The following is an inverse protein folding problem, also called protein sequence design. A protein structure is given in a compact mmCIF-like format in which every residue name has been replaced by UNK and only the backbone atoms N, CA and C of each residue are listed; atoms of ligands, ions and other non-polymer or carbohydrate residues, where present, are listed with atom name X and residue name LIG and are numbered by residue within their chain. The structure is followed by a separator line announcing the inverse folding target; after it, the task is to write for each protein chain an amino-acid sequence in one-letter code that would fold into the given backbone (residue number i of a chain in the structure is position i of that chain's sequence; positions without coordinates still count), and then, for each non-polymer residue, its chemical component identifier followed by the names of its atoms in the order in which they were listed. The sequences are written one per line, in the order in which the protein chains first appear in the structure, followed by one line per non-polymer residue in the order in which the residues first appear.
data_IF_472038206499
#
_entry.id   IF_472038206499
#
_cell.length_a   1.000
_cell.length_b   1.000
_cell.length_c   1.000
_cell.angle_alpha   90.00
_cell.angle_beta   90.00
_cell.angle_gamma   90.00
#
_symmetry.space_group_name_H-M   'P 1'
#
loop_
_entity.id
_entity.type
_entity.pdbx_description
1 polymer ?
#
# COMPACT_ATOMS: atom_id res chain seq x y z
N UNK A 1 13.85 16.09 -1.25
CA UNK A 1 13.65 17.25 -0.74
C UNK A 1 12.58 17.20 -0.19
N UNK A 2 11.07 16.67 -0.82
CA UNK A 2 10.04 17.01 0.13
C UNK A 2 9.80 15.98 1.48
N UNK A 3 10.48 15.28 1.72
CA UNK A 3 10.52 14.60 3.30
C UNK A 3 10.96 15.43 4.21
N UNK A 4 11.65 16.03 3.84
CA UNK A 4 11.85 17.21 5.27
C UNK A 4 11.28 18.08 5.23
N UNK A 5 10.41 18.95 4.17
CA UNK A 5 9.72 19.70 4.95
C UNK A 5 8.57 19.41 5.19
N UNK A 6 7.98 18.08 5.50
CA UNK A 6 6.68 17.89 6.16
C UNK A 6 7.32 17.87 7.80
N UNK A 7 8.60 17.83 8.02
CA UNK A 7 8.84 18.02 9.93
C UNK A 7 8.55 19.81 10.38
N UNK A 8 8.90 20.54 9.12
CA UNK A 8 8.57 21.73 9.21
C UNK A 8 7.23 22.33 9.50
N UNK A 9 6.78 21.26 8.89
CA UNK A 9 5.21 22.17 8.91
C UNK A 9 4.29 22.01 10.36
N UNK A 10 4.06 23.30 10.64
CA UNK A 10 3.74 23.54 12.15
C UNK A 10 4.06 24.02 13.52
N UNK A 11 6.02 24.03 13.04
CA UNK A 11 6.61 24.12 13.97
C UNK A 11 6.99 26.17 14.11
N UNK A 12 7.01 26.22 15.24
CA UNK A 12 6.62 27.98 15.72
C UNK A 12 8.87 28.24 15.11
N UNK A 13 8.30 29.65 14.80
CA UNK A 13 9.84 30.12 13.99
C UNK A 13 10.61 29.77 14.84
N UNK A 14 10.86 29.74 16.38
CA UNK A 14 11.84 29.82 17.19
C UNK A 14 12.50 28.53 17.21
N UNK A 15 11.67 27.28 16.95
CA UNK A 15 12.32 26.04 16.76
C UNK A 15 12.57 25.69 15.96
N UNK A 16 12.42 26.02 14.72
CA UNK A 16 13.24 25.73 13.23
C UNK A 16 14.42 25.63 13.10
N UNK A 17 15.09 26.17 13.94
CA UNK A 17 16.75 26.14 14.16
C UNK A 17 17.12 24.21 14.57
N UNK A 18 16.26 24.27 16.09
CA UNK A 18 16.19 23.41 16.60
C UNK A 18 16.09 21.77 15.57
N UNK A 19 14.84 22.37 15.23
CA UNK A 19 13.99 21.28 14.26
C UNK A 19 14.93 20.38 13.27
N UNK A 20 15.84 21.99 12.47
CA UNK A 20 16.66 21.65 11.40
C UNK A 20 18.11 20.89 12.10
N UNK A 21 18.36 20.80 13.35
CA UNK A 21 19.52 20.48 13.76
C UNK A 21 18.94 18.67 14.01
N UNK A 22 17.67 18.28 13.86
CA UNK A 22 17.09 16.82 14.43
C UNK A 22 16.84 16.70 13.45
N UNK A 23 16.76 17.12 11.80
CA UNK A 23 16.47 16.07 10.81
C UNK A 23 17.56 15.13 10.85
N UNK A 24 16.88 14.02 9.86
CA UNK A 24 17.79 12.68 9.70
C UNK A 24 19.23 13.18 8.83
N UNK A 25 20.08 12.40 8.54
CA UNK A 25 21.03 12.54 7.56
C UNK A 25 21.02 12.08 6.49
N UNK A 26 20.26 10.58 6.67
CA UNK A 26 20.07 9.80 5.41
C UNK A 26 18.79 9.95 5.06
N UNK A 27 18.24 9.54 3.88
CA UNK A 27 16.96 9.15 3.56
C UNK A 27 16.32 7.63 3.90
N UNK A 28 17.11 7.00 4.44
CA UNK A 28 16.94 6.00 5.00
C UNK A 28 16.62 6.39 6.99
N UNK A 29 17.08 7.06 7.25
CA UNK A 29 16.59 7.66 8.79
C UNK A 29 15.84 8.65 8.96
N UNK A 30 15.32 9.11 7.37
CA UNK A 30 13.68 10.01 7.13
C UNK A 30 12.65 8.74 7.04
N UNK A 31 12.84 7.82 6.12
CA UNK A 31 12.19 6.23 6.12
C UNK A 31 11.93 6.03 7.49
N UNK A 32 12.70 5.64 8.27
CA UNK A 32 12.30 4.72 9.30
C UNK A 32 11.72 5.41 10.38
N UNK A 33 11.86 7.10 10.25
CA UNK A 33 11.34 8.09 11.18
C UNK A 33 9.96 8.04 11.20
N UNK A 34 9.45 8.14 9.73
CA UNK A 34 8.36 8.08 9.41
C UNK A 34 7.34 6.74 9.63
N UNK A 35 8.17 5.34 9.25
CA UNK A 35 7.28 4.38 9.63
C UNK A 35 6.74 4.14 11.37
N UNK A 36 7.93 5.08 11.74
CA UNK A 36 7.53 4.82 13.61
C UNK A 36 6.34 5.64 13.74
N UNK A 37 6.16 6.76 13.08
CA UNK A 37 4.75 7.50 13.10
C UNK A 37 3.64 6.90 12.69
N UNK A 38 3.60 5.80 12.04
CA UNK A 38 2.40 4.93 11.77
C UNK A 38 1.69 4.57 12.55
N UNK A 39 0.51 4.72 12.96
CA UNK A 39 -0.16 4.24 14.09
C UNK A 39 -0.39 2.58 13.99
N UNK A 40 -0.06 2.48 15.55
CA UNK A 40 -0.57 0.91 15.68
C UNK A 40 -1.57 0.01 15.17
N UNK A 41 -2.53 0.98 15.10
CA UNK A 41 -3.68 0.39 15.05
C UNK A 41 -3.75 0.32 13.25
N UNK A 42 -2.78 1.52 12.57
CA UNK A 42 -2.98 0.69 10.75
C UNK A 42 -1.65 0.04 10.32
N UNK A 43 -1.23 -0.47 10.98
CA UNK A 43 0.58 -1.33 10.65
C UNK A 43 0.33 -2.14 10.01
N UNK A 44 -0.95 -3.46 9.78
CA UNK A 44 -1.04 -4.06 9.07
C UNK A 44 -1.46 -3.64 7.88
N UNK A 45 -2.15 -2.99 7.66
CA UNK A 45 -2.95 -1.80 6.66
C UNK A 45 -1.81 -1.18 6.03
N UNK A 46 -0.94 -0.75 6.85
CA UNK A 46 0.12 0.15 5.75
C UNK A 46 1.03 -0.83 5.31
N UNK A 47 1.41 -1.91 5.90
CA UNK A 47 2.15 -3.34 5.27
C UNK A 47 1.43 -3.53 4.16
N UNK A 48 0.07 -4.02 4.04
CA UNK A 48 -0.47 -3.98 2.74
C UNK A 48 -0.87 -3.41 1.44
N UNK A 49 -0.97 -2.40 2.05
CA UNK A 49 -0.75 -1.14 0.86
C UNK A 49 1.07 -0.99 0.59
N UNK A 50 1.85 -1.26 1.14
CA UNK A 50 3.20 -1.32 0.67
C UNK A 50 3.62 -2.37 -0.10
N UNK A 51 2.69 -3.57 0.28
CA UNK A 51 2.61 -4.70 -0.55
C UNK A 51 2.54 -4.70 -2.03
N UNK A 52 0.96 -4.36 -2.19
CA UNK A 52 -0.31 -4.19 -3.13
C UNK A 52 0.83 -3.17 -3.97
N UNK A 53 1.09 -1.85 -4.40
CA UNK A 53 1.72 -1.17 -4.70
C UNK A 53 2.89 -1.58 -5.27
N UNK A 54 4.02 -2.37 -4.15
CA UNK A 54 5.20 -2.65 -4.57
C UNK A 54 5.38 -3.97 -5.54
N UNK A 55 4.44 -4.50 -5.48
CA UNK A 55 4.00 -5.71 -6.61
C UNK A 55 3.29 -5.47 -7.75
N UNK A 56 2.04 -4.77 -7.77
CA UNK A 56 1.69 -4.58 -8.62
C UNK A 56 1.70 -4.47 -10.21
N UNK A 57 1.18 -5.06 -11.23
CA UNK A 57 2.10 -5.44 -12.53
C UNK A 57 1.37 -4.13 -13.14
N UNK A 58 0.75 -3.17 -12.96
CA UNK A 58 0.30 -2.24 -13.32
C UNK A 58 0.22 -1.32 -12.15
N UNK A 59 -0.13 0.29 -11.97
CA UNK A 59 -0.32 1.21 -10.85
C UNK A 59 -2.19 0.80 -10.71
N UNK A 60 -2.11 0.45 -9.54
CA UNK A 60 -3.64 0.26 -8.88
C UNK A 60 -4.14 1.74 -8.80
N UNK A 61 -5.73 1.47 -9.35
CA UNK A 61 -6.72 2.23 -8.84
C UNK A 61 -6.84 2.72 -7.50
N UNK A 62 -7.35 3.87 -6.71
CA UNK A 62 -7.63 3.81 -5.57
C UNK A 62 -8.70 3.31 -5.12
N UNK A 63 -9.51 2.66 -5.90
CA UNK A 63 -10.49 2.09 -5.89
C UNK A 63 -10.12 0.05 -5.38
N UNK A 64 -9.47 0.20 -6.50
CA UNK A 64 -8.32 -1.40 -6.31
C UNK A 64 -7.93 -1.59 -5.30
N UNK A 65 -6.89 -0.32 -5.13
CA UNK A 65 -5.79 -0.66 -4.02
C UNK A 65 -6.41 -0.97 -2.21
N UNK A 66 -8.35 -0.34 -2.43
CA UNK A 66 -8.92 -0.44 -1.19
C UNK A 66 -9.41 -1.36 -0.89
N UNK A 67 -9.69 -2.07 -2.22
CA UNK A 67 -10.62 -3.07 -1.50
C UNK A 67 -9.57 -4.12 -1.15
N UNK A 68 -8.45 -4.51 -1.37
CA UNK A 68 -7.42 -5.54 -0.55
C UNK A 68 -7.35 -4.99 0.81
N UNK A 69 -7.68 -3.70 1.49
CA UNK A 69 -7.89 -3.37 2.80
C UNK A 69 -9.44 -4.33 3.47
N UNK A 70 -10.33 -4.29 2.37
CA UNK A 70 -11.36 -5.47 2.64
C UNK A 70 -11.46 -7.10 2.89
N UNK A 71 -9.95 -7.49 2.32
CA UNK A 71 -9.83 -8.82 2.83
C UNK A 71 -9.28 -9.43 4.25
N UNK A 72 -9.80 -10.43 4.36
CA UNK A 72 -9.47 -10.84 5.51
C UNK A 72 -8.42 -12.36 5.15
N UNK A 73 -7.27 -12.27 5.56
CA UNK A 73 -6.02 -13.32 4.84
C UNK A 73 -5.71 -14.25 6.42
N UNK A 74 -6.09 -13.79 7.21
CA UNK A 74 -5.80 -15.09 8.24
C UNK A 74 -7.27 -16.17 8.36
N UNK A 75 -7.94 -15.90 7.11
CA UNK A 75 -8.77 -17.27 7.51
C UNK A 75 -8.53 -18.16 6.72
N UNK A 76 -9.09 -19.09 7.87
CA UNK A 76 -8.23 -20.58 7.20
C UNK A 76 -8.12 -21.57 5.99
N UNK A 77 -8.83 -21.31 4.93
CA UNK A 77 -8.66 -21.67 4.01
C UNK A 77 -8.79 -20.74 2.63
N UNK A 78 -9.09 -19.18 2.55
CA UNK A 78 -9.01 -18.56 1.48
C UNK A 78 -9.48 -17.20 1.70
N UNK A 79 -9.05 -16.08 1.57
CA UNK A 79 -9.08 -14.91 2.12
C UNK A 79 -10.88 -14.53 1.65
N UNK A 80 -10.91 -14.02 3.00
CA UNK A 80 -12.71 -13.72 2.81
C UNK A 80 -12.95 -12.36 2.58
N UNK A 81 -13.54 -11.80 1.60
CA UNK A 81 -13.69 -10.83 1.52
C UNK A 81 -15.01 -10.20 2.61
N UNK A 82 -14.80 -9.07 3.29
CA UNK A 82 -15.58 -8.68 4.25
C UNK A 82 -16.34 -7.29 3.85
N UNK A 83 -17.63 -7.15 3.24
CA UNK A 83 -17.91 -6.27 2.86
C UNK A 83 -18.13 -4.71 3.70
N UNK A 84 -18.30 -5.10 5.06
CA UNK A 84 -18.45 -4.52 6.20
C UNK A 84 -16.58 -3.14 6.49
N UNK A 85 -15.82 -3.73 5.78
CA UNK A 85 -14.31 -3.28 6.13
C UNK A 85 -14.15 -2.05 5.05
N UNK A 86 -15.13 -2.30 4.12
CA UNK A 86 -14.63 -1.45 2.40
C UNK A 86 -14.67 -0.17 3.03
N UNK A 87 -14.09 0.92 3.16
CA UNK A 87 -13.88 2.31 3.21
C UNK A 87 -14.74 3.40 2.49
N UNK A 88 -15.16 3.61 3.26
CA UNK A 88 -16.50 4.93 2.82
C UNK A 88 -16.00 5.87 1.72
N UNK A 89 -14.61 6.66 2.32
CA UNK A 89 -14.13 7.68 1.38
C UNK A 89 -12.37 6.78 1.05
N UNK A 90 -12.16 5.72 -0.41
CA UNK A 90 -11.41 4.87 -0.09
C UNK A 90 -9.95 5.70 -0.52
N UNK A 91 -10.02 6.93 -1.00
CA UNK A 91 -8.51 7.97 -1.56
C UNK A 91 -8.19 8.58 0.21
N UNK A 92 -8.97 9.19 1.02
CA UNK A 92 -9.02 9.62 2.15
C UNK A 92 -7.91 8.39 3.00
N UNK A 93 -9.05 7.48 2.95
CA UNK A 93 -8.24 5.81 4.01
C UNK A 93 -6.87 5.49 3.49
N UNK A 94 -6.39 5.72 2.08
CA UNK A 94 -5.46 5.12 1.52
C UNK A 94 -4.07 5.74 2.38
N UNK A 95 -4.28 7.46 1.93
CA UNK A 95 -3.68 8.58 1.93
C UNK A 95 -3.50 8.79 3.70
N UNK A 96 -4.30 8.45 4.25
CA UNK A 96 -4.67 8.84 5.85
C UNK A 96 -3.74 7.79 6.43
N UNK A 97 -3.32 6.74 6.02
CA UNK A 97 -2.77 5.81 6.50
C UNK A 97 -1.11 5.64 6.20
N UNK A 98 -0.82 6.15 4.66
CA UNK A 98 0.38 6.17 4.61
C UNK A 98 0.81 7.15 3.64
N UNK A 99 0.39 8.54 3.72
CA UNK A 99 0.14 9.68 3.47
C UNK A 99 2.25 10.07 3.16
N UNK A 100 2.63 9.66 3.67
CA UNK A 100 4.13 10.27 3.42
C UNK A 100 5.19 8.92 2.47
N UNK A 101 4.03 8.16 1.85
CA UNK A 101 5.02 6.74 1.40
C UNK A 101 3.93 6.68 -0.09
N UNK A 102 2.98 7.19 0.32
CA UNK A 102 1.80 6.95 -0.94
C UNK A 102 1.23 8.26 -1.69
N UNK A 103 1.24 8.36 -2.84
CA UNK A 103 0.80 9.44 -3.91
C UNK A 103 -0.09 9.05 -4.54
N UNK A 104 -1.65 9.77 -4.77
CA UNK A 104 -2.37 9.52 -5.81
C UNK A 104 -2.32 10.45 -7.11
N UNK A 105 -2.21 10.11 -8.28
CA UNK A 105 -1.92 10.53 -9.39
C UNK A 105 -3.11 10.78 -9.87
N UNK A 106 -3.43 11.72 -10.36
CA UNK A 106 -4.63 11.71 -11.39
C UNK A 106 -3.76 11.58 -12.86
N UNK A 107 -4.36 10.88 -13.60
CA UNK A 107 -3.83 10.91 -14.89
C UNK A 107 -4.42 11.86 -15.92
N UNK A 108 -4.16 12.72 -17.04
CA UNK A 108 -4.86 13.08 -18.05
C UNK A 108 -6.27 12.31 -18.28
N UNK A 109 -6.28 11.33 -18.58
CA UNK A 109 -7.19 10.52 -18.90
C UNK A 109 -6.73 8.88 -17.95
N UNK A 110 -8.41 8.68 -16.99
CA UNK A 110 -8.50 7.91 -16.46
C UNK A 110 -9.14 8.04 -15.29
N UNK A 111 -8.73 7.09 -13.94
CA UNK A 111 -8.93 7.15 -12.55
C UNK A 111 -8.18 7.20 -11.93
N UNK A 112 -8.05 7.61 -10.85
CA UNK A 112 -6.60 7.82 -9.97
C UNK A 112 -5.91 7.28 -9.46
N UNK A 113 -4.33 6.77 -9.59
CA UNK A 113 -3.77 5.55 -9.17
C UNK A 113 -2.80 5.99 -8.05
N UNK A 114 -2.63 5.06 -7.21
CA UNK A 114 -1.81 4.75 -6.56
C UNK A 114 -0.42 4.53 -6.83
N UNK A 115 0.66 5.48 -6.31
CA UNK A 115 1.91 5.40 -6.54
C UNK A 115 3.04 5.45 -5.42
N UNK A 116 4.33 4.66 -4.93
CA UNK A 116 5.07 5.52 -4.06
C UNK A 116 5.50 6.76 -5.02
N UNK A 117 5.65 7.90 -3.36
CA UNK A 117 5.70 9.17 -3.20
C UNK A 117 7.43 9.61 -3.83
N UNK A 118 8.10 8.24 -3.89
CA UNK A 118 9.59 8.70 -4.62
C UNK A 118 9.62 7.06 -4.77
N UNK A 119 10.45 6.69 -6.06
CA UNK A 119 11.42 5.31 -6.27
C UNK A 119 12.19 4.64 -5.31
N UNK A 120 12.24 5.63 -4.30
CA UNK A 120 13.75 5.14 -3.61
C UNK A 120 13.13 4.46 -2.03
N UNK A 121 11.45 4.85 -1.86
CA UNK A 121 10.80 4.39 -0.88
C UNK A 121 10.28 2.44 -1.42
N UNK A 122 10.39 2.68 -2.51
CA UNK A 122 10.27 1.12 -2.83
C UNK A 122 11.54 0.40 -3.03
N UNK A 123 12.54 0.66 -3.00
CA UNK A 123 13.53 0.10 -2.99
C UNK A 123 13.81 0.27 -1.21
N UNK A 124 13.59 1.05 -0.60
CA UNK A 124 14.34 1.20 1.17
C UNK A 124 13.36 -0.28 1.36
N UNK A 125 11.63 -0.39 1.17
CA UNK A 125 11.06 -1.31 1.68
C UNK A 125 11.39 -2.44 1.60
N UNK A 126 11.96 -2.85 0.49
CA UNK A 126 12.16 -3.96 0.08
C UNK A 126 13.60 -4.60 -0.04
N UNK A 127 14.51 -3.99 1.14
CA UNK A 127 15.75 -3.85 1.35
C UNK A 127 15.80 -4.53 2.25
N UNK A 128 16.82 -5.51 2.08
CA UNK A 128 17.05 -6.49 3.15
C UNK A 128 17.71 -5.92 4.58
N UNK A 129 17.96 -4.64 4.72
CA UNK A 129 18.43 -4.04 5.63
C UNK A 129 17.00 -3.77 6.28
N UNK A 130 16.19 -3.56 5.92
CA UNK A 130 15.17 -2.96 6.41
C UNK A 130 14.40 -4.27 7.33
N UNK A 131 14.50 -5.49 6.09
CA UNK A 131 14.24 -6.81 7.10
C UNK A 131 15.32 -7.20 7.96
N UNK A 132 16.28 -7.06 8.25
CA UNK A 132 16.72 -7.46 9.15
C UNK A 132 17.49 -6.14 10.21
N UNK A 133 16.23 -5.17 10.06
CA UNK A 133 15.78 -4.59 11.61
C UNK A 133 15.92 -4.75 12.67
N UNK A 134 15.71 -4.84 13.82
CA UNK A 134 15.82 -5.22 15.37
C UNK A 134 14.63 -4.57 15.96
N UNK A 135 14.10 -3.08 15.18
CA UNK A 135 13.26 -2.20 15.81
C UNK A 135 12.16 -2.43 15.10
N UNK A 136 10.98 -2.47 15.50
CA UNK A 136 9.16 -2.68 15.54
C UNK A 136 9.15 -1.77 13.40
N UNK A 137 9.94 -1.20 12.97
CA UNK A 137 9.64 -1.24 11.28
C UNK A 137 10.18 -2.37 10.74
N UNK A 138 10.45 -3.28 11.03
CA UNK A 138 10.80 -4.28 10.25
C UNK A 138 9.75 -5.07 10.02
N UNK A 139 8.73 -4.66 10.70
CA UNK A 139 7.44 -5.36 10.02
C UNK A 139 7.07 -4.67 8.59
N UNK A 140 7.43 -3.51 8.30
CA UNK A 140 7.32 -3.27 7.09
C UNK A 140 8.08 -3.60 6.04
N UNK A 141 9.02 -4.55 6.06
CA UNK A 141 9.23 -4.56 5.12
C UNK A 141 8.66 -5.80 4.32
N UNK A 142 8.87 -5.37 2.78
CA UNK A 142 8.10 -5.69 1.82
C UNK A 142 8.78 -7.01 0.84
N UNK A 143 8.60 -8.50 1.41
CA UNK A 143 9.06 -9.23 0.23
C UNK A 143 8.14 -9.53 -0.63
N UNK A 144 8.60 -9.31 -1.68
CA UNK A 144 7.83 -9.22 -3.11
C UNK A 144 7.62 -10.63 -3.47
N UNK A 145 8.02 -12.22 -2.96
CA UNK A 145 7.11 -13.16 -3.03
C UNK A 145 6.31 -13.33 -2.31
N UNK A 146 6.08 -12.69 -0.99
CA UNK A 146 4.81 -13.09 -0.42
C UNK A 146 3.65 -11.77 -0.46
N UNK A 147 4.15 -10.51 -1.87
CA UNK A 147 3.17 -9.74 -1.73
C UNK A 147 2.55 -10.23 -3.02
N UNK A 148 3.11 -10.87 -3.90
CA UNK A 148 2.72 -11.79 -5.26
C UNK A 148 1.64 -12.75 -4.44
N UNK A 149 1.98 -13.39 -3.50
CA UNK A 149 0.73 -14.18 -3.27
C UNK A 149 -0.27 -14.07 -2.39
N UNK A 150 -0.53 -13.10 -1.79
CA UNK A 150 -1.29 -11.82 -1.17
C UNK A 150 -2.10 -11.25 -2.31
N UNK A 151 -1.68 -10.97 -3.53
CA UNK A 151 -2.62 -10.37 -4.42
C UNK A 151 -2.72 -11.37 -5.47
N UNK A 152 -2.22 -12.25 -5.59
CA UNK A 152 -3.07 -13.71 -6.30
C UNK A 152 -3.98 -14.00 -5.79
N UNK A 153 -3.61 -14.19 -4.42
CA UNK A 153 -5.23 -14.77 -2.97
C UNK A 153 -6.28 -13.77 -3.44
N UNK A 154 -6.18 -12.37 -3.02
CA UNK A 154 -7.06 -11.29 -3.08
C UNK A 154 -7.54 -11.85 -4.37
N UNK A 155 -6.74 -11.49 -6.28
CA UNK A 155 -7.83 -11.64 -7.06
C UNK A 155 -8.58 -13.11 -7.51
N UNK A 156 -7.99 -14.34 -6.87
CA UNK A 156 -8.90 -15.37 -6.69
C UNK A 156 -10.06 -15.16 -5.91
N UNK A 157 -10.17 -14.87 -4.70
CA UNK A 157 -11.04 -14.16 -3.75
C UNK A 157 -12.56 -13.55 -4.29
N UNK A 158 -12.16 -12.58 -5.85
CA UNK A 158 -13.01 -11.45 -5.96
C UNK A 158 -13.15 -12.29 -7.09
N UNK A 159 -12.62 -13.34 -7.82
CA UNK A 159 -13.00 -14.26 -8.72
C UNK A 159 -14.15 -14.93 -9.23
N UNK A 160 -13.66 -15.65 -7.60
CA UNK A 160 -14.38 -16.52 -7.18
C UNK A 160 -15.72 -15.97 -6.49
N UNK A 161 -15.72 -14.67 -5.92
CA UNK A 161 -16.96 -14.26 -5.60
C UNK A 161 -18.07 -14.16 -6.79
N UNK A 162 -17.38 -13.75 -8.04
CA UNK A 162 -18.20 -13.48 -9.07
C UNK A 162 -18.90 -14.88 -9.52
N UNK A 163 -20.51 -14.26 -9.61
CA UNK A 163 -21.00 -15.10 -10.21
C UNK A 163 -21.23 -15.42 -12.15
N UNK A 164 -22.20 -15.98 -12.28
CA UNK A 164 -22.26 -16.05 -13.73
C UNK A 164 -23.53 -14.95 -14.24
N UNK A 165 -24.21 -14.55 -12.85
CA UNK A 165 -25.61 -13.74 -13.23
C UNK A 165 -24.57 -12.25 -13.58
N UNK A 166 -23.12 -11.70 -12.90
CA UNK A 166 -22.67 -10.65 -13.27
C UNK A 166 -23.05 -9.58 -14.32
N UNK A 167 -23.70 -8.62 -14.60
CA UNK A 167 -23.93 -7.48 -15.27
C UNK A 167 -22.82 -6.30 -15.39
N UNK A 168 -22.01 -5.64 -16.66
CA UNK A 168 -21.56 -4.69 -16.85
C UNK A 168 -21.54 -3.82 -15.31
N UNK A 169 -22.94 -3.44 -14.97
CA UNK A 169 -23.60 -2.66 -13.64
C UNK A 169 -22.81 -3.19 -12.39
N UNK A 170 -22.97 -4.47 -12.44
CA UNK A 170 -22.36 -5.01 -11.16
C UNK A 170 -21.16 -5.13 -11.18
N UNK A 171 -20.41 -4.94 -11.82
CA UNK A 171 -18.42 -5.17 -12.10
C UNK A 171 -18.18 -3.64 -11.43
N UNK A 172 -19.16 -2.62 -11.20
CA UNK A 172 -18.45 -1.12 -10.56
C UNK A 172 -18.77 -1.71 -8.97
N UNK A 173 -19.22 -2.22 -8.76
CA UNK A 173 -19.39 -3.45 -7.12
C UNK A 173 -17.85 -3.57 -6.89
N UNK A 174 -17.48 -4.07 -7.83
CA UNK A 174 -16.77 -5.05 -8.28
C UNK A 174 -14.71 -4.45 -8.59
N UNK A 175 -14.33 -2.64 -8.58
CA UNK A 175 -13.27 -2.44 -8.74
C UNK A 175 -11.91 -3.43 -9.27
N UNK A 176 -11.81 -4.25 -8.44
CA UNK A 176 -10.95 -5.28 -8.69
C UNK A 176 -10.67 -5.88 -9.26
N UNK A 177 -12.17 -6.65 -10.42
CA UNK A 177 -12.44 -7.69 -10.55
C UNK A 177 -11.88 -7.46 -12.13
N UNK A 178 -11.62 -6.43 -12.92
CA UNK A 178 -11.06 -6.03 -14.18
C UNK A 178 -9.08 -6.48 -13.58
N UNK A 179 -8.62 -5.78 -13.06
CA UNK A 179 -7.20 -6.10 -12.39
C UNK A 179 -6.81 -7.46 -11.85
N UNK A 180 -8.10 -8.23 -11.58
CA UNK A 180 -7.83 -10.02 -11.09
C UNK A 180 -7.65 -10.79 -12.51
N UNK A 181 -8.76 -10.49 -13.39
CA UNK A 181 -8.90 -11.29 -14.42
C UNK A 181 -7.82 -11.24 -15.43
N UNK A 182 -6.94 -10.24 -15.65
CA UNK A 182 -5.68 -10.23 -16.37
C UNK A 182 -4.93 -10.10 -15.81
N UNK A 183 -4.79 -10.32 -14.17
CA UNK A 183 -3.11 -10.42 -13.70
C UNK A 183 -2.31 -11.50 -12.82
N UNK A 184 -4.34 -11.90 -12.41
CA UNK A 184 -3.79 -13.29 -11.51
C UNK A 184 -2.95 -14.20 -11.36
N UNK A 185 -3.02 -14.86 -12.62
CA UNK A 185 -1.98 -15.75 -13.32
C UNK A 185 -0.16 -15.46 -12.77
N UNK A 186 -0.15 -13.83 -13.41
CA UNK A 186 1.25 -13.23 -12.96
C UNK A 186 1.71 -13.14 -11.46
N UNK A 187 0.67 -12.88 -10.65
CA UNK A 187 0.90 -13.37 -9.32
C UNK A 187 1.03 -14.97 -8.83
N UNK A 188 0.39 -15.71 -9.36
CA UNK A 188 0.49 -16.56 -9.07
C UNK A 188 1.62 -17.42 -8.98
N UNK A 189 2.04 -17.13 -10.25
CA UNK A 189 3.23 -18.01 -11.26
C UNK A 189 4.61 -17.02 -10.49
N UNK A 190 4.67 -15.65 -9.76
CA UNK A 190 6.02 -15.20 -9.31
C UNK A 190 6.92 -15.93 -8.72
N UNK A 191 7.92 -16.14 -9.72
CA UNK A 191 9.12 -17.08 -8.88
C UNK A 191 10.67 -15.99 -8.79
N UNK A 192 10.86 -16.12 -7.30
CA UNK A 192 11.76 -15.12 -7.20
C UNK A 192 13.40 -15.29 -8.14
N UNK A 193 13.52 -14.69 -9.28
CA UNK A 193 14.60 -15.23 -10.24
C UNK A 193 16.08 -14.86 -9.35
#
# INVERSE_FOLDING_TARGET
MFCQLVYLRGCLPGRIRRTLNELPETLDETYARTLEEIDKKNWEYAHRLFQCVAAASRPLRVNELAKFLAFDFEAESTPTFLADWRPEDPAHTVLSICSSFLDVVTPEEGSPVVQFAHFSVKEYLTSARLGKAKDTISRFHVSLTSSHTIIAQACLGVLLHLDQSITKDSLEEFPLAEYAAEHWVRHAQFENV
#
